data_IF_814796875052
#
_entry.id   IF_814796875052
#
_cell.length_a   1.000
_cell.length_b   1.000
_cell.length_c   1.000
_cell.angle_alpha   90.00
_cell.angle_beta   90.00
_cell.angle_gamma   90.00
#
_symmetry.space_group_name_H-M   'P 1'
#
loop_
_entity.id
_entity.type
_entity.pdbx_description
1 polymer ?
#
# COMPACT_ATOMS: atom_id res chain seq x y z
N UNK A 1 36.14 18.78 -71.98
CA UNK A 1 36.63 18.75 -73.67
C UNK A 1 36.38 19.99 -74.31
N UNK A 2 37.83 20.51 -75.00
CA UNK A 2 37.37 21.77 -75.84
C UNK A 2 36.28 21.39 -77.00
N UNK A 3 35.50 21.86 -77.45
CA UNK A 3 35.08 21.33 -78.18
C UNK A 3 35.56 22.29 -79.86
N UNK A 4 36.73 22.87 -80.07
CA UNK A 4 37.42 23.34 -80.40
C UNK A 4 38.58 22.37 -81.23
N UNK A 5 39.09 20.94 -80.49
CA UNK A 5 39.82 20.05 -80.82
C UNK A 5 39.36 19.40 -81.78
N UNK A 6 40.44 19.37 -83.00
CA UNK A 6 40.21 18.27 -83.94
C UNK A 6 40.70 16.88 -84.04
N UNK A 7 40.17 15.63 -83.40
CA UNK A 7 40.75 14.70 -83.52
C UNK A 7 41.52 14.33 -84.92
N UNK A 8 42.31 14.12 -84.81
CA UNK A 8 43.12 13.57 -86.00
C UNK A 8 43.66 12.27 -86.14
N UNK A 9 43.00 11.83 -85.72
CA UNK A 9 43.13 9.98 -85.50
C UNK A 9 41.81 9.44 -85.52
N UNK A 10 41.46 8.35 -85.21
CA UNK A 10 40.35 7.62 -84.83
C UNK A 10 40.26 7.13 -83.36
N UNK A 11 39.66 7.68 -82.74
CA UNK A 11 39.50 8.10 -81.14
C UNK A 11 38.41 7.33 -80.23
N UNK A 12 38.64 6.46 -80.01
CA UNK A 12 37.46 6.07 -78.94
C UNK A 12 37.70 6.85 -77.85
N UNK A 13 36.30 7.11 -77.66
CA UNK A 13 35.98 7.81 -76.51
C UNK A 13 34.68 6.79 -75.17
N UNK A 14 35.72 6.91 -73.78
CA UNK A 14 34.57 6.13 -73.27
C UNK A 14 34.35 7.32 -72.43
N UNK A 15 32.92 7.27 -72.04
CA UNK A 15 32.27 7.49 -70.57
C UNK A 15 32.69 7.32 -69.65
N UNK A 16 32.94 8.46 -68.18
CA UNK A 16 33.04 7.44 -67.17
C UNK A 16 32.06 8.27 -66.38
N UNK A 17 31.12 7.80 -65.75
CA UNK A 17 30.23 8.12 -65.38
C UNK A 17 30.52 8.10 -63.36
N UNK A 18 30.78 9.12 -62.80
CA UNK A 18 30.40 9.46 -61.47
C UNK A 18 28.90 9.04 -60.86
N UNK A 19 29.03 8.13 -59.99
CA UNK A 19 27.65 8.63 -59.40
C UNK A 19 27.46 9.61 -58.22
N UNK A 20 25.93 10.32 -58.14
CA UNK A 20 25.70 11.31 -57.38
C UNK A 20 25.84 10.97 -55.72
N UNK A 21 26.70 11.86 -55.08
CA UNK A 21 26.36 12.04 -53.58
C UNK A 21 25.58 12.70 -53.21
N UNK A 22 24.85 12.30 -52.24
CA UNK A 22 23.67 13.08 -51.60
C UNK A 22 24.02 13.01 -49.65
N UNK A 23 23.68 13.90 -49.54
CA UNK A 23 23.58 13.91 -47.61
C UNK A 23 22.58 13.43 -47.09
N UNK A 24 22.77 12.98 -46.02
CA UNK A 24 21.75 13.09 -44.42
C UNK A 24 22.34 13.48 -43.74
N UNK A 25 21.06 13.99 -43.31
CA UNK A 25 20.66 14.83 -42.05
C UNK A 25 20.15 14.17 -40.97
N UNK A 26 20.41 14.70 -39.75
CA UNK A 26 19.81 13.21 -39.01
C UNK A 26 19.03 14.61 -37.57
N UNK A 27 17.91 14.18 -37.67
CA UNK A 27 17.07 15.00 -36.50
C UNK A 27 16.74 13.93 -35.02
N UNK A 28 17.71 14.09 -34.14
CA UNK A 28 17.37 13.13 -33.23
C UNK A 28 18.02 14.00 -31.60
N UNK A 29 16.93 14.33 -30.75
CA UNK A 29 17.51 14.42 -29.67
C UNK A 29 17.30 13.51 -28.81
N UNK A 30 18.70 13.31 -28.14
CA UNK A 30 19.01 12.36 -26.93
C UNK A 30 17.71 12.97 -25.56
N UNK A 31 17.80 11.72 -24.94
CA UNK A 31 17.08 11.70 -23.65
C UNK A 31 17.72 12.88 -22.90
N UNK A 32 19.11 12.90 -22.92
CA UNK A 32 19.27 13.57 -22.13
C UNK A 32 20.22 15.11 -22.37
N UNK A 33 18.81 15.18 -23.57
CA UNK A 33 18.96 16.80 -24.16
C UNK A 33 20.19 17.35 -25.19
N UNK A 34 21.33 16.38 -25.08
CA UNK A 34 22.16 16.34 -26.49
C UNK A 34 21.29 16.44 -27.85
N UNK A 35 22.37 16.31 -29.03
CA UNK A 35 21.70 15.98 -30.02
C UNK A 35 22.44 15.16 -30.34
N UNK A 36 22.20 14.18 -31.71
CA UNK A 36 22.55 13.00 -31.95
C UNK A 36 23.43 13.86 -33.13
N UNK A 37 24.81 13.06 -32.80
CA UNK A 37 25.69 13.29 -34.33
C UNK A 37 26.64 11.96 -34.81
N UNK A 38 25.83 11.37 -35.92
CA UNK A 38 26.39 10.17 -35.88
C UNK A 38 28.25 10.47 -36.91
N UNK A 39 28.83 9.38 -36.82
CA UNK A 39 30.07 9.12 -37.52
C UNK A 39 29.90 9.82 -39.39
N UNK A 40 30.94 10.19 -39.88
CA UNK A 40 31.36 10.78 -41.04
C UNK A 40 30.92 9.67 -41.61
N UNK A 41 30.73 8.25 -41.76
CA UNK A 41 30.40 7.14 -42.31
C UNK A 41 28.99 6.66 -43.31
N UNK A 42 28.22 7.69 -42.02
CA UNK A 42 26.43 8.01 -42.42
C UNK A 42 25.92 9.42 -42.74
N UNK A 43 26.76 10.38 -42.72
CA UNK A 43 26.78 11.35 -43.47
C UNK A 43 26.30 11.82 -45.03
N UNK A 44 26.50 11.21 -45.44
CA UNK A 44 26.54 10.58 -47.10
C UNK A 44 26.08 9.48 -47.65
N UNK A 45 25.32 9.60 -48.74
CA UNK A 45 25.41 8.21 -49.14
C UNK A 45 25.51 8.14 -50.90
N UNK A 46 25.52 7.62 -51.84
CA UNK A 46 25.90 7.63 -53.56
C UNK A 46 24.77 6.93 -54.04
N UNK A 47 24.09 7.25 -55.12
CA UNK A 47 23.42 6.43 -55.27
C UNK A 47 23.56 5.32 -56.32
N UNK A 48 23.02 4.26 -56.30
CA UNK A 48 23.29 2.72 -56.63
C UNK A 48 24.06 1.80 -55.75
N UNK A 49 24.04 2.33 -54.51
CA UNK A 49 24.49 2.12 -53.22
C UNK A 49 23.56 2.11 -52.02
N UNK A 50 23.42 1.15 -51.25
CA UNK A 50 22.55 0.91 -50.44
C UNK A 50 23.35 1.59 -49.02
N UNK A 51 22.88 2.59 -47.95
CA UNK A 51 23.25 3.12 -46.74
C UNK A 51 22.35 2.29 -45.78
N UNK A 52 23.06 1.78 -45.06
CA UNK A 52 22.54 1.04 -43.73
C UNK A 52 22.63 2.11 -42.41
N UNK A 53 21.27 2.47 -42.24
CA UNK A 53 21.15 4.00 -40.82
C UNK A 53 21.51 2.95 -39.13
N UNK A 54 22.59 4.08 -39.10
CA UNK A 54 22.81 4.22 -37.73
C UNK A 54 21.95 3.67 -36.70
N UNK A 55 22.03 3.03 -35.47
CA UNK A 55 21.18 2.64 -34.65
C UNK A 55 21.60 3.02 -33.01
N UNK A 56 21.19 4.12 -32.54
CA UNK A 56 21.94 5.00 -31.44
C UNK A 56 21.13 4.10 -30.09
N UNK A 57 21.85 4.06 -29.67
CA UNK A 57 21.32 3.34 -27.97
C UNK A 57 21.71 4.02 -26.78
N UNK A 58 20.30 4.16 -25.63
CA UNK A 58 20.60 5.07 -24.96
C UNK A 58 19.99 4.23 -23.80
N UNK A 59 20.60 3.80 -22.61
CA UNK A 59 19.94 3.45 -21.41
C UNK A 59 18.73 3.43 -20.70
N UNK A 60 17.78 2.85 -21.03
CA UNK A 60 16.26 3.07 -20.26
C UNK A 60 15.17 3.21 -21.60
N UNK A 61 15.85 3.59 -22.79
CA UNK A 61 15.08 3.58 -24.41
C UNK A 61 15.58 2.94 -25.33
N UNK A 62 14.27 2.95 -25.76
CA UNK A 62 14.49 1.65 -27.25
C UNK A 62 13.84 2.69 -28.10
N UNK A 63 15.39 2.81 -29.39
CA UNK A 63 15.42 3.07 -30.48
C UNK A 63 14.10 2.95 -30.94
N UNK A 64 13.26 3.36 -31.63
CA UNK A 64 12.23 2.94 -32.48
C UNK A 64 12.74 2.69 -34.08
N UNK A 65 13.02 3.81 -34.71
CA UNK A 65 14.09 4.18 -35.74
C UNK A 65 14.03 5.57 -36.08
N UNK A 66 14.24 5.18 -37.30
CA UNK A 66 14.50 6.84 -38.29
C UNK A 66 13.12 6.94 -39.19
N UNK A 67 12.68 7.83 -39.22
CA UNK A 67 11.79 8.18 -40.19
C UNK A 67 12.08 9.69 -41.34
N UNK A 68 10.54 9.76 -41.96
CA UNK A 68 10.89 10.72 -43.26
C UNK A 68 10.23 12.30 -42.47
N UNK A 69 9.28 12.05 -41.58
CA UNK A 69 9.25 12.76 -40.84
C UNK A 69 8.84 13.31 -39.36
N UNK A 70 8.91 14.22 -38.63
CA UNK A 70 9.02 14.79 -37.39
C UNK A 70 8.26 14.19 -36.99
N UNK A 71 6.68 13.65 -37.21
CA UNK A 71 5.39 13.30 -36.55
C UNK A 71 5.91 11.51 -35.81
N UNK A 72 7.08 11.14 -36.72
CA UNK A 72 7.69 9.40 -36.41
C UNK A 72 6.35 8.55 -37.16
N UNK A 73 5.76 8.59 -38.32
CA UNK A 73 4.82 8.17 -38.50
C UNK A 73 4.88 7.60 -39.74
N UNK A 74 4.50 6.28 -40.24
CA UNK A 74 4.99 5.61 -41.15
C UNK A 74 5.72 4.57 -40.64
N UNK A 75 6.51 3.55 -41.67
CA UNK A 75 7.72 2.94 -41.23
C UNK A 75 8.69 3.10 -41.01
N UNK A 76 9.32 2.90 -40.01
CA UNK A 76 10.79 3.24 -40.04
C UNK A 76 11.70 2.89 -40.97
N UNK A 77 13.22 3.91 -41.21
CA UNK A 77 13.97 3.65 -42.09
C UNK A 77 15.22 2.72 -41.37
N UNK A 78 15.16 1.09 -41.51
CA UNK A 78 16.51 0.61 -41.57
C UNK A 78 17.94 0.79 -42.57
N UNK A 79 17.73 1.44 -43.93
CA UNK A 79 18.46 1.45 -44.52
C UNK A 79 17.93 2.93 -45.66
N UNK A 80 18.75 3.26 -46.04
CA UNK A 80 18.42 4.14 -47.60
C UNK A 80 18.85 3.44 -48.72
N UNK A 81 18.09 3.13 -49.83
CA UNK A 81 17.98 1.92 -50.50
C UNK A 81 19.00 3.14 -51.89
N UNK A 82 19.56 2.00 -52.46
CA UNK A 82 20.24 1.83 -53.51
C UNK A 82 19.64 3.18 -55.30
N UNK A 83 18.13 2.82 -55.29
CA UNK A 83 17.43 3.52 -55.96
C UNK A 83 17.13 5.44 -55.72
N UNK A 84 17.83 5.66 -54.10
CA UNK A 84 17.22 6.93 -53.71
C UNK A 84 18.04 8.01 -53.81
N UNK A 85 17.51 8.97 -54.23
CA UNK A 85 17.90 10.25 -54.91
C UNK A 85 17.71 11.48 -54.08
N UNK A 86 18.87 12.83 -53.93
CA UNK A 86 18.78 13.91 -53.28
C UNK A 86 18.87 13.43 -51.69
N UNK A 87 18.85 14.80 -51.14
CA UNK A 87 19.62 14.98 -50.03
C UNK A 87 18.36 14.24 -48.82
N UNK A 88 18.47 13.39 -47.47
CA UNK A 88 17.35 13.45 -46.83
C UNK A 88 18.00 13.76 -45.43
N UNK A 89 16.79 14.14 -44.41
CA UNK A 89 16.54 14.28 -43.47
C UNK A 89 15.55 13.38 -42.67
N UNK A 90 16.55 12.47 -41.63
CA UNK A 90 15.49 12.08 -41.00
C UNK A 90 16.00 11.41 -39.55
N UNK A 91 14.89 11.39 -39.04
CA UNK A 91 13.86 11.87 -37.75
C UNK A 91 13.73 10.75 -36.91
N UNK A 92 15.02 10.97 -35.68
CA UNK A 92 14.74 9.61 -34.84
C UNK A 92 14.06 9.84 -33.89
N UNK A 93 13.59 8.68 -33.03
CA UNK A 93 12.19 8.67 -31.87
C UNK A 93 12.99 7.49 -31.29
N UNK A 94 13.40 7.88 -29.56
CA UNK A 94 13.36 7.13 -28.82
C UNK A 94 12.08 6.94 -28.19
N UNK A 95 11.84 5.86 -27.68
CA UNK A 95 10.30 5.16 -26.78
C UNK A 95 11.37 5.21 -25.21
N UNK A 96 10.54 5.85 -24.12
CA UNK A 96 10.74 5.27 -22.51
C UNK A 96 10.63 3.82 -22.38
N UNK A 97 11.38 3.16 -22.05
CA UNK A 97 10.69 1.70 -21.77
C UNK A 97 11.30 1.39 -20.14
N UNK A 98 12.08 2.48 -19.90
CA UNK A 98 12.55 2.05 -18.11
C UNK A 98 10.56 1.81 -17.22
N UNK A 99 11.01 1.01 -16.07
CA UNK A 99 9.93 0.89 -15.09
C UNK A 99 10.35 2.10 -14.35
N UNK A 100 9.06 3.24 -13.54
CA UNK A 100 9.34 3.77 -12.65
C UNK A 100 9.93 3.10 -10.86
N UNK A 101 10.79 3.05 -10.41
CA UNK A 101 11.00 2.36 -9.16
C UNK A 101 9.81 3.28 -7.68
N UNK A 102 9.71 2.15 -7.30
CA UNK A 102 8.54 2.08 -6.52
C UNK A 102 8.84 1.44 -5.36
N UNK A 103 8.53 2.13 -4.17
CA UNK A 103 8.64 1.03 -2.93
C UNK A 103 7.93 1.53 -1.63
N UNK A 104 7.33 0.52 -0.95
CA UNK A 104 6.21 1.40 0.23
C UNK A 104 7.25 0.47 1.38
N UNK A 105 6.96 1.55 2.44
CA UNK A 105 7.33 1.34 3.86
C UNK A 105 6.35 2.05 5.10
N UNK A 106 6.42 0.89 5.76
CA UNK A 106 5.37 1.37 7.15
C UNK A 106 6.22 2.36 7.97
N UNK A 107 5.60 3.80 8.03
CA UNK A 107 6.30 4.49 9.14
C UNK A 107 5.51 4.82 11.00
N UNK A 108 6.12 4.61 11.72
CA UNK A 108 5.37 4.72 12.80
C UNK A 108 6.41 5.06 14.09
N UNK A 109 5.92 5.96 14.93
CA UNK A 109 6.63 6.52 16.44
C UNK A 109 6.65 5.13 17.56
N UNK A 110 5.85 4.03 17.24
CA UNK A 110 5.55 2.95 18.05
C UNK A 110 5.78 1.96 16.99
N UNK A 111 6.32 0.73 17.89
CA UNK A 111 6.91 -0.33 17.08
C UNK A 111 5.40 -1.36 17.40
N UNK A 112 5.22 -2.17 16.64
CA UNK A 112 4.04 -3.22 16.50
C UNK A 112 4.40 -4.25 18.12
N UNK A 113 2.88 -4.40 18.55
CA UNK A 113 2.78 -5.80 19.58
C UNK A 113 3.95 -6.82 18.97
N UNK A 114 4.05 -7.72 20.22
CA UNK A 114 4.41 -9.01 19.54
C UNK A 114 3.80 -9.88 19.44
N UNK A 115 2.30 -9.74 18.65
CA UNK A 115 1.06 -9.92 17.56
C UNK A 115 1.55 -9.32 16.06
N UNK A 116 2.03 -8.28 16.43
CA UNK A 116 2.38 -7.65 14.73
C UNK A 116 1.16 -6.33 14.50
N UNK A 117 0.45 -5.98 15.59
CA UNK A 117 -0.38 -5.09 15.90
C UNK A 117 -0.25 -3.58 16.10
N UNK A 118 -0.51 -2.83 15.60
CA UNK A 118 -0.33 -1.14 16.11
C UNK A 118 -1.58 -1.23 16.50
N UNK A 119 -1.27 0.60 17.65
CA UNK A 119 -2.86 0.53 18.63
C UNK A 119 -2.47 2.35 18.37
N UNK A 120 -2.11 2.53 17.65
CA UNK A 120 -1.94 4.10 17.78
C UNK A 120 -2.40 4.87 16.09
N UNK A 121 -3.12 5.74 16.07
CA UNK A 121 -3.28 6.66 14.67
C UNK A 121 -1.64 7.34 13.97
N UNK A 122 -0.84 7.36 14.54
CA UNK A 122 0.54 7.79 14.54
C UNK A 122 1.27 6.81 13.54
N UNK A 123 0.17 5.94 12.56
CA UNK A 123 1.50 5.03 11.81
C UNK A 123 0.59 5.31 10.02
N UNK A 124 1.47 5.19 9.20
CA UNK A 124 1.54 6.25 7.61
C UNK A 124 2.11 4.87 6.86
N UNK A 125 1.57 4.74 5.33
CA UNK A 125 2.61 3.92 4.93
C UNK A 125 3.30 5.19 3.82
N UNK A 126 4.82 5.13 3.72
CA UNK A 126 5.36 6.18 2.99
C UNK A 126 6.22 5.29 1.98
N UNK A 127 5.11 5.81 0.10
CA UNK A 127 6.05 5.37 -1.10
C UNK A 127 7.19 6.58 -1.33
N UNK A 128 7.81 5.51 -1.16
CA UNK A 128 9.01 6.48 -2.06
C UNK A 128 9.01 5.97 -4.00
N UNK A 129 9.12 7.22 -4.25
CA UNK A 129 9.19 6.64 -6.14
C UNK A 129 9.84 7.69 -6.78
N UNK A 130 10.58 7.07 -7.82
CA UNK A 130 11.44 7.96 -9.36
C UNK A 130 10.97 7.48 -10.70
N UNK A 131 11.39 7.85 -11.27
CA UNK A 131 11.42 7.96 -12.98
C UNK A 131 12.75 8.85 -13.21
N UNK A 132 13.05 8.16 -14.69
CA UNK A 132 14.03 8.94 -15.69
C UNK A 132 13.09 9.68 -16.08
N UNK A 133 11.72 10.34 -16.46
CA UNK A 133 10.85 11.60 -16.92
C UNK A 133 9.79 11.50 -16.07
N UNK A 134 9.97 10.72 -14.86
CA UNK A 134 9.07 11.65 -13.88
C UNK A 134 7.67 10.07 -13.77
N UNK A 135 7.09 10.09 -12.51
CA UNK A 135 6.53 9.19 -12.40
C UNK A 135 4.86 10.14 -12.48
N UNK A 136 4.12 9.44 -13.08
CA UNK A 136 2.43 10.30 -13.19
C UNK A 136 1.88 10.44 -12.66
N UNK A 137 1.29 8.94 -12.30
CA UNK A 137 0.10 8.22 -11.35
C UNK A 137 1.05 7.33 -10.34
N UNK A 138 0.52 7.60 -8.94
CA UNK A 138 0.51 6.59 -8.14
C UNK A 138 -0.82 5.98 -7.65
N UNK A 139 -1.23 4.74 -7.76
CA UNK A 139 -2.93 3.69 -7.36
C UNK A 139 -2.21 2.82 -5.92
N UNK A 140 -3.49 2.93 -5.35
CA UNK A 140 -3.44 2.11 -3.97
C UNK A 140 -4.28 1.01 -4.18
N UNK A 141 -4.29 0.06 -3.70
CA UNK A 141 -5.12 -0.84 -3.18
C UNK A 141 -5.36 -1.48 -2.16
N UNK A 142 -6.45 -1.70 -1.39
CA UNK A 142 -6.46 -2.40 0.36
C UNK A 142 -6.84 -3.79 -0.35
N UNK A 143 -6.34 -5.11 0.21
CA UNK A 143 -7.31 -6.46 0.04
C UNK A 143 -7.13 -6.35 -1.13
N UNK A 144 -8.54 -7.75 -1.57
CA UNK A 144 -9.04 -7.87 -2.81
C UNK A 144 -9.42 -6.43 -3.66
N UNK A 145 -9.77 -5.23 -3.15
CA UNK A 145 -10.00 -3.58 -3.87
C UNK A 145 -9.44 -3.26 -4.83
N UNK A 146 -10.22 -2.65 -5.80
CA UNK A 146 -9.68 -2.36 -6.77
C UNK A 146 -8.65 -0.83 -6.86
N UNK A 147 -7.68 -0.62 -7.68
CA UNK A 147 -6.72 0.09 -7.36
C UNK A 147 -7.52 1.96 -7.25
N UNK A 148 -7.21 2.56 -6.91
CA UNK A 148 -7.60 3.80 -6.38
C UNK A 148 -6.31 4.81 -7.00
N UNK A 149 -6.47 6.05 -7.31
CA UNK A 149 -5.45 6.92 -7.45
C UNK A 149 -5.62 7.87 -6.64
N UNK A 150 -4.16 7.89 -6.23
CA UNK A 150 -3.61 8.57 -4.97
C UNK A 150 -3.10 10.30 -5.35
N UNK A 151 -4.15 11.03 -4.88
CA UNK A 151 -3.84 12.38 -5.55
C UNK A 151 -2.91 12.90 -4.61
N UNK A 152 -2.44 14.03 -5.33
CA UNK A 152 -1.36 14.82 -5.03
C UNK A 152 0.12 14.42 -4.68
N UNK A 153 0.32 13.43 -6.32
CA UNK A 153 1.60 12.80 -6.95
C UNK A 153 2.41 14.04 -7.54
N UNK A 154 4.07 14.38 -6.75
CA UNK A 154 4.32 14.92 -7.65
C UNK A 154 5.24 14.56 -9.05
N UNK A 155 4.78 15.40 -10.48
CA UNK A 155 5.70 14.69 -11.43
C UNK A 155 6.96 15.30 -11.24
N UNK A 156 7.97 14.84 -11.44
CA UNK A 156 9.35 15.31 -11.57
C UNK A 156 10.25 13.84 -11.65
N UNK A 157 11.32 14.33 -12.84
CA UNK A 157 11.72 13.14 -13.04
C UNK A 157 13.73 13.42 -12.69
N UNK A 158 14.27 11.99 -12.71
CA UNK A 158 15.35 11.99 -11.80
C UNK A 158 14.88 12.21 -10.54
N UNK A 159 14.85 12.64 -9.56
CA UNK A 159 14.37 12.43 -8.06
C UNK A 159 13.77 11.50 -7.52
N UNK A 160 14.06 10.95 -6.33
CA UNK A 160 13.27 10.08 -5.53
C UNK A 160 12.13 11.22 -4.78
N UNK A 161 10.99 11.18 -4.90
CA UNK A 161 9.99 11.43 -3.81
C UNK A 161 9.38 10.88 -3.13
N UNK A 162 8.42 11.65 -2.54
CA UNK A 162 7.79 10.14 -1.13
C UNK A 162 6.18 10.71 -1.36
N UNK A 163 5.35 9.92 -0.54
CA UNK A 163 4.02 10.38 -0.54
C UNK A 163 3.32 9.30 0.43
N UNK A 164 2.87 10.01 1.56
CA UNK A 164 2.35 9.59 2.64
C UNK A 164 0.43 9.12 2.18
N UNK A 165 0.64 7.69 2.63
CA UNK A 165 -0.92 6.95 2.55
C UNK A 165 -1.49 6.29 4.26
N UNK A 166 -2.71 6.50 3.83
CA UNK A 166 -3.33 6.44 5.70
C UNK A 166 -3.52 4.68 5.65
N UNK A 167 -3.68 4.42 6.62
CA UNK A 167 -3.66 3.22 6.80
C UNK A 167 -5.08 2.87 7.47
N UNK A 168 -5.74 1.59 7.37
CA UNK A 168 -7.19 1.63 7.78
C UNK A 168 -7.13 0.38 8.94
N UNK A 169 -8.06 0.62 9.61
CA UNK A 169 -8.30 -0.08 10.83
C UNK A 169 -8.52 -1.62 10.61
N UNK A 170 -8.17 -2.42 11.21
CA UNK A 170 -8.30 -3.81 10.66
C UNK A 170 -6.78 -4.52 10.25
N UNK A 171 -6.79 -5.81 9.80
CA UNK A 171 -5.89 -6.47 9.29
C UNK A 171 -6.25 -6.26 7.53
N UNK A 172 -5.08 -5.29 6.96
CA UNK A 172 -5.19 -5.17 5.50
C UNK A 172 -4.15 -5.62 5.33
N UNK A 173 -3.86 -5.91 3.40
CA UNK A 173 -3.18 -5.62 2.97
C UNK A 173 -2.58 -4.78 1.69
N UNK A 174 -1.57 -3.76 1.44
CA UNK A 174 -1.30 -2.94 0.37
C UNK A 174 -0.77 -3.53 -0.04
N UNK A 175 -1.68 -2.78 -1.79
CA UNK A 175 -0.44 -2.58 -2.78
C UNK A 175 -0.37 -1.54 -3.32
N UNK A 176 0.50 -1.10 -4.35
CA UNK A 176 0.67 0.03 -4.81
C UNK A 176 1.20 -0.04 -6.45
N UNK A 177 1.15 0.57 -6.88
CA UNK A 177 1.28 1.06 -8.85
C UNK A 177 1.63 2.39 -8.81
N UNK A 178 3.03 2.52 -9.54
CA UNK A 178 3.17 3.80 -10.11
C UNK A 178 3.40 3.22 -11.71
N UNK A 179 2.46 4.11 -12.42
CA UNK A 179 2.67 5.06 -13.80
C UNK A 179 3.27 6.26 -14.60
N UNK A 180 4.30 5.88 -15.19
CA UNK A 180 5.09 6.80 -15.81
C UNK A 180 4.73 7.26 -16.99
N UNK A 181 4.95 8.79 -17.52
CA UNK A 181 4.46 9.45 -18.77
C UNK A 181 4.34 8.11 -20.20
N UNK A 182 5.09 7.52 -20.18
CA UNK A 182 5.24 6.60 -21.53
C UNK A 182 4.10 5.40 -21.12
N UNK A 183 3.67 5.22 -19.52
CA UNK A 183 3.07 4.51 -19.59
C UNK A 183 3.65 2.87 -19.20
N UNK A 184 4.80 3.28 -18.46
CA UNK A 184 5.56 1.79 -17.89
C UNK A 184 4.87 1.97 -16.48
N UNK A 185 4.77 0.73 -16.00
CA UNK A 185 4.29 -0.01 -14.70
C UNK A 185 5.20 -0.35 -13.94
N UNK A 186 5.30 0.11 -12.70
CA UNK A 186 5.77 -0.80 -11.58
C UNK A 186 4.85 -1.25 -10.01
N UNK A 187 4.77 -2.11 -10.06
CA UNK A 187 3.71 -2.77 -8.66
C UNK A 187 4.32 -2.97 -7.57
N UNK A 188 4.65 -2.82 -6.45
CA UNK A 188 4.66 -3.46 -5.25
C UNK A 188 4.75 -4.74 -4.63
N UNK A 189 6.03 -5.37 -4.15
CA UNK A 189 5.20 -6.33 -3.13
C UNK A 189 3.84 -6.28 -2.04
N UNK A 190 3.13 -7.06 -1.64
CA UNK A 190 2.19 -6.41 -0.55
C UNK A 190 2.54 -6.73 0.91
N UNK A 191 2.31 -5.43 1.05
CA UNK A 191 2.31 -4.88 2.43
C UNK A 191 1.38 -4.90 3.55
N UNK A 192 1.54 -6.12 4.49
CA UNK A 192 0.59 -6.29 5.46
C UNK A 192 0.58 -5.18 6.65
N UNK A 193 -0.33 -4.69 7.05
CA UNK A 193 -0.65 -3.71 8.86
C UNK A 193 -1.66 -4.43 9.01
N UNK A 194 -1.74 -4.47 10.38
CA UNK A 194 -2.87 -4.82 11.34
C UNK A 194 -2.45 -3.42 12.39
N UNK A 195 -4.36 -2.95 11.89
CA UNK A 195 -3.89 -1.23 12.73
C UNK A 195 -5.35 -1.70 14.10
N UNK A 196 -5.32 -1.62 15.03
CA UNK A 196 -6.82 -1.27 15.84
C UNK A 196 -6.43 0.02 16.97
N UNK A 197 -7.15 1.13 16.87
CA UNK A 197 -6.94 2.07 17.69
C UNK A 197 -8.24 1.61 18.71
N UNK A 198 -9.00 1.39 18.33
CA UNK A 198 -10.34 1.35 19.15
C UNK A 198 -10.50 0.11 20.20
N UNK A 199 -10.91 0.61 21.46
CA UNK A 199 -11.16 0.07 22.43
C UNK A 199 -11.87 -1.16 22.74
N UNK A 200 -11.66 -2.27 23.30
CA UNK A 200 -13.05 -2.98 23.55
C UNK A 200 -14.52 -2.23 24.12
N UNK A 201 -15.61 -2.52 23.95
CA UNK A 201 -16.75 -2.24 24.51
C UNK A 201 -17.38 -3.17 25.44
N UNK A 202 -17.56 -2.99 26.82
CA UNK A 202 -18.56 -3.73 28.05
C UNK A 202 -20.19 -3.73 27.83
N UNK A 203 -20.43 -4.57 27.52
CA UNK A 203 -22.37 -4.41 27.79
C UNK A 203 -22.42 -4.81 29.41
N UNK A 204 -24.10 -4.54 29.79
CA UNK A 204 -24.27 -4.30 30.99
C UNK A 204 -23.94 -6.25 31.22
N UNK A 205 -23.94 -6.21 32.47
CA UNK A 205 -23.59 -7.42 32.89
C UNK A 205 -25.31 -8.43 33.88
N UNK A 206 -25.12 -9.53 33.10
CA UNK A 206 -26.86 -10.19 33.18
C UNK A 206 -25.83 -11.56 34.69
N UNK A 207 -26.88 -11.76 35.29
CA UNK A 207 -27.16 -12.65 36.61
C UNK A 207 -27.21 -13.93 35.98
N UNK A 208 -27.19 -15.13 36.81
CA UNK A 208 -27.77 -16.35 36.52
C UNK A 208 -28.58 -16.55 37.19
N UNK A 209 -29.93 -16.59 36.77
CA UNK A 209 -31.52 -16.82 37.54
C UNK A 209 -31.40 -17.26 39.50
N UNK A 210 -32.08 -16.74 39.89
CA UNK A 210 -32.38 -17.50 41.47
C UNK A 210 -31.63 -16.11 42.48
N UNK A 211 -30.95 -15.24 42.06
CA UNK A 211 -30.75 -14.00 42.94
C UNK A 211 -32.05 -13.30 43.39
N UNK A 212 -31.76 -12.80 44.41
CA UNK A 212 -32.44 -11.63 45.28
C UNK A 212 -31.99 -10.21 45.06
N UNK A 213 -32.66 -9.14 44.50
CA UNK A 213 -32.33 -7.87 44.96
C UNK A 213 -32.87 -7.19 46.09
N UNK A 214 -32.00 -7.19 47.07
CA UNK A 214 -32.55 -6.44 48.49
C UNK A 214 -32.43 -5.61 48.60
N UNK A 215 -32.44 -4.14 48.93
CA UNK A 215 -32.20 -2.72 48.95
C UNK A 215 -31.11 -2.31 48.12
N UNK A 216 -30.90 -2.72 46.65
CA UNK A 216 -29.78 -3.16 45.75
C UNK A 216 -29.02 -3.79 46.21
N UNK A 217 -28.91 -4.30 46.95
CA UNK A 217 -27.98 -5.52 47.36
C UNK A 217 -27.97 -6.71 46.20
N UNK A 218 -27.56 -7.63 45.38
CA UNK A 218 -27.47 -8.58 44.79
C UNK A 218 -27.22 -9.69 45.52
N UNK A 219 -27.84 -11.03 46.01
CA UNK A 219 -28.05 -11.34 46.84
C UNK A 219 -28.15 -12.77 46.04
N UNK A 220 -27.17 -14.04 46.50
CA UNK A 220 -27.32 -15.62 45.76
C UNK A 220 -26.91 -16.34 46.88
N UNK A 221 -27.81 -17.76 46.68
CA UNK A 221 -26.76 -18.81 47.59
C UNK A 221 -26.22 -19.48 46.04
N UNK A 222 -24.86 -19.95 46.94
CA UNK A 222 -24.56 -20.96 46.26
C UNK A 222 -23.46 -19.66 45.17
N UNK A 223 -22.73 -20.79 44.09
CA UNK A 223 -22.29 -19.45 43.41
C UNK A 223 -23.19 -18.73 42.34
N UNK A 224 -22.43 -17.15 42.55
CA UNK A 224 -22.78 -16.69 41.09
C UNK A 224 -22.09 -16.09 40.08
N UNK A 225 -22.99 -16.77 38.99
CA UNK A 225 -22.28 -16.48 37.26
C UNK A 225 -22.88 -15.36 37.20
N UNK A 226 -21.62 -14.41 36.46
CA UNK A 226 -21.61 -12.85 35.83
C UNK A 226 -21.42 -13.09 34.60
N UNK A 227 -22.49 -12.66 33.62
CA UNK A 227 -21.91 -13.02 32.22
C UNK A 227 -22.05 -11.84 31.54
N UNK A 228 -20.87 -11.03 31.03
CA UNK A 228 -20.49 -10.18 30.61
C UNK A 228 -20.35 -10.07 28.88
N UNK A 229 -20.80 -8.85 28.41
CA UNK A 229 -21.13 -9.31 26.97
C UNK A 229 -20.07 -7.97 26.51
N UNK A 230 -18.86 -8.33 25.37
CA UNK A 230 -18.10 -7.51 24.94
C UNK A 230 -17.64 -7.61 23.71
N UNK A 231 -18.18 -6.16 23.09
CA UNK A 231 -18.17 -6.06 21.42
C UNK A 231 -16.44 -5.60 21.44
N UNK A 232 -16.21 -6.34 19.81
CA UNK A 232 -14.79 -5.79 19.53
C UNK A 232 -14.70 -5.98 17.90
N UNK A 233 -14.53 -5.50 17.06
CA UNK A 233 -14.48 -5.61 16.00
C UNK A 233 -13.35 -5.51 15.27
N UNK A 234 -11.96 -4.98 15.79
CA UNK A 234 -11.07 -4.96 15.19
C UNK A 234 -9.97 -6.15 15.48
N UNK A 235 -8.87 -6.14 16.65
CA UNK A 235 -7.97 -7.52 16.71
C UNK A 235 -8.73 -8.37 17.28
N UNK A 236 -9.60 -8.61 17.99
CA UNK A 236 -10.66 -9.44 18.70
C UNK A 236 -10.08 -9.32 20.19
N UNK A 237 -10.70 -9.80 21.09
CA UNK A 237 -10.35 -9.40 22.18
C UNK A 237 -9.08 -10.52 23.07
N UNK A 238 -8.22 -10.73 23.53
CA UNK A 238 -7.26 -11.09 24.26
C UNK A 238 -7.49 -11.31 25.75
N UNK A 239 -8.54 -10.37 26.30
CA UNK A 239 -8.56 -11.38 27.97
C UNK A 239 -9.41 -10.36 28.46
N UNK A 240 -9.75 -10.98 29.50
CA UNK A 240 -11.36 -9.99 30.14
C UNK A 240 -11.08 -10.15 31.85
N UNK A 241 -10.25 -9.22 32.46
CA UNK A 241 -9.51 -9.80 33.68
C UNK A 241 -10.58 -8.99 34.74
N UNK A 242 -10.82 -9.19 35.76
CA UNK A 242 -11.80 -8.88 37.22
C UNK A 242 -10.82 -9.61 38.06
N UNK A 243 -11.69 -7.69 39.13
CA UNK A 243 -10.85 -7.90 40.62
C UNK A 243 -11.96 -8.41 41.69
N UNK A 244 -12.06 -9.38 42.17
CA UNK A 244 -12.96 -9.29 43.45
C UNK A 244 -12.61 -8.62 44.47
N UNK A 245 -13.67 -7.66 44.79
CA UNK A 245 -13.26 -6.36 45.95
C UNK A 245 -13.72 -6.81 47.07
N UNK A 246 -13.91 -7.13 48.39
CA UNK A 246 -14.64 -7.50 49.46
C UNK A 246 -14.62 -6.61 50.10
N UNK A 247 -15.25 -6.28 50.99
CA UNK A 247 -15.76 -5.23 51.90
C UNK A 247 -14.90 -5.11 53.26
N UNK A 248 -13.71 -6.11 53.49
CA UNK A 248 -12.74 -6.31 53.95
C UNK A 248 -11.41 -5.42 53.80
N UNK A 249 -11.79 -5.12 52.54
CA UNK A 249 -10.30 -4.38 51.77
C UNK A 249 -9.29 -5.37 51.31
N UNK A 250 -9.47 -6.55 51.44
CA UNK A 250 -8.60 -7.86 50.39
C UNK A 250 -9.28 -7.90 49.02
N UNK A 251 -8.45 -8.09 48.30
CA UNK A 251 -7.77 -8.02 46.68
C UNK A 251 -7.89 -9.57 46.15
N UNK A 252 -8.71 -10.14 45.14
CA UNK A 252 -8.18 -10.94 44.67
C UNK A 252 -8.85 -11.25 43.44
N UNK A 253 -7.52 -10.94 42.05
CA UNK A 253 -7.70 -10.70 40.41
C UNK A 253 -7.47 -11.98 39.94
N UNK A 254 -8.30 -12.05 39.30
CA UNK A 254 -9.06 -13.37 38.11
C UNK A 254 -8.75 -12.72 36.66
N UNK A 255 -8.51 -13.75 35.51
CA UNK A 255 -8.81 -13.88 34.36
C UNK A 255 -9.79 -14.75 34.10
N UNK A 256 -10.58 -14.38 32.85
CA UNK A 256 -12.16 -15.53 32.70
C UNK A 256 -12.06 -15.73 31.49
N UNK A 257 -12.02 -16.77 30.35
CA UNK A 257 -12.05 -16.85 29.08
C UNK A 257 -13.19 -16.35 28.45
N UNK A 258 -13.05 -16.04 27.34
CA UNK A 258 -13.62 -15.17 26.38
C UNK A 258 -14.14 -16.07 25.72
N UNK A 259 -15.73 -16.08 25.24
CA UNK A 259 -16.23 -17.46 23.80
C UNK A 259 -16.86 -15.75 22.77
N UNK A 260 -16.49 -16.26 21.38
CA UNK A 260 -17.10 -15.51 20.27
C UNK A 260 -18.78 -15.85 19.96
N UNK A 261 -18.99 -14.87 20.13
CA UNK A 261 -20.55 -14.89 19.41
C UNK A 261 -20.98 -15.78 18.06
N UNK A 262 -21.02 -16.57 18.09
CA UNK A 262 -21.49 -17.55 17.46
C UNK A 262 -22.39 -16.67 15.81
N UNK A 263 -22.08 -16.65 14.70
CA UNK A 263 -21.97 -15.72 13.39
C UNK A 263 -20.74 -14.64 12.76
N UNK A 264 -20.86 -15.45 11.35
CA UNK A 264 -19.96 -14.96 10.49
C UNK A 264 -19.52 -13.11 10.33
N UNK A 265 -20.22 -12.19 11.05
CA UNK A 265 -19.52 -10.94 11.49
C UNK A 265 -20.05 -10.49 13.09
N UNK A 266 -19.57 -11.34 13.65
CA UNK A 266 -20.42 -11.17 15.06
C UNK A 266 -18.83 -10.49 15.77
N UNK A 267 -19.07 -8.99 16.21
CA UNK A 267 -17.76 -8.22 16.82
C UNK A 267 -18.35 -8.95 17.96
N UNK A 268 -19.47 -9.41 18.49
CA UNK A 268 -19.57 -9.59 20.22
C UNK A 268 -18.66 -11.12 20.88
N UNK A 269 -18.44 -10.60 21.89
CA UNK A 269 -17.52 -12.22 22.89
C UNK A 269 -18.46 -11.47 24.30
N UNK A 270 -18.46 -12.93 24.58
CA UNK A 270 -19.10 -13.35 26.03
C UNK A 270 -17.65 -13.42 26.77
N UNK A 271 -17.97 -12.87 27.96
CA UNK A 271 -16.96 -13.39 29.40
C UNK A 271 -17.95 -13.79 30.71
N UNK A 272 -17.44 -14.80 30.89
CA UNK A 272 -18.15 -15.47 32.55
C UNK A 272 -17.38 -15.19 33.62
N UNK A 273 -17.86 -14.59 34.85
CA UNK A 273 -17.06 -14.41 35.70
C UNK A 273 -17.88 -15.70 36.99
N UNK A 274 -17.16 -16.41 37.44
CA UNK A 274 -17.59 -17.04 38.83
C UNK A 274 -17.49 -16.42 39.84
N UNK A 275 -18.32 -16.36 40.76
CA UNK A 275 -17.98 -16.12 42.18
C UNK A 275 -18.40 -16.60 43.55
N UNK A 276 -17.36 -16.97 43.91
CA UNK A 276 -17.92 -18.59 44.99
C UNK A 276 -18.46 -17.98 46.19
N UNK A 277 -19.50 -18.81 47.02
CA UNK A 277 -19.43 -18.64 48.32
C UNK A 277 -19.20 -17.36 49.24
N UNK A 278 -19.41 -17.34 50.25
CA UNK A 278 -18.45 -16.61 51.05
C UNK A 278 -18.06 -14.85 50.38
N UNK A 279 -18.70 -14.72 49.08
CA UNK A 279 -18.37 -13.65 48.97
C UNK A 279 -18.73 -11.91 49.30
N UNK A 280 -18.43 -10.93 49.68
CA UNK A 280 -19.24 -9.82 50.50
C UNK A 280 -18.41 -8.35 49.68
N UNK A 281 -19.13 -8.01 48.35
CA UNK A 281 -18.23 -6.46 47.76
C UNK A 281 -18.79 -6.60 46.42
N UNK A 282 -17.69 -5.69 46.00
CA UNK A 282 -17.72 -5.33 44.10
C UNK A 282 -17.20 -6.27 43.68
N UNK A 283 -16.94 -5.80 42.25
CA UNK A 283 -16.13 -6.17 41.19
C UNK A 283 -15.99 -5.45 40.00
N UNK A 284 -14.84 -5.47 40.08
CA UNK A 284 -13.90 -4.47 38.95
C UNK A 284 -13.74 -5.20 37.69
N UNK A 285 -14.22 -4.84 36.58
CA UNK A 285 -13.91 -6.25 35.04
C UNK A 285 -13.26 -4.68 34.34
N UNK A 286 -11.98 -5.52 33.35
CA UNK A 286 -11.47 -4.78 32.12
C UNK A 286 -11.57 -5.56 30.91
N UNK A 287 -11.31 -5.61 29.72
CA UNK A 287 -11.55 -6.51 28.82
C UNK A 287 -10.13 -5.52 28.07
N UNK A 288 -9.27 -6.54 27.48
CA UNK A 288 -8.22 -5.70 26.43
C UNK A 288 -8.51 -6.48 25.22
N UNK A 289 -7.81 -6.42 24.21
CA UNK A 289 -7.65 -6.75 22.94
C UNK A 289 -6.34 -7.15 22.24
N UNK A 290 -6.63 -7.86 21.23
CA UNK A 290 -5.11 -7.90 20.60
C UNK A 290 -4.22 -6.96 20.70
N UNK A 291 -3.92 -5.48 20.14
CA UNK A 291 -3.87 -4.88 19.95
C UNK A 291 -2.86 -4.40 20.73
N UNK A 292 -3.78 -4.79 21.92
CA UNK A 292 -3.15 -3.76 23.71
C UNK A 292 -4.38 -3.15 24.35
N UNK A 293 -5.15 -2.03 23.40
CA UNK A 293 -6.12 -1.47 23.95
C UNK A 293 -7.11 -2.02 25.09
N UNK A 294 -7.17 -1.34 26.13
CA UNK A 294 -7.99 -1.47 27.33
C UNK A 294 -9.23 -1.27 27.57
N UNK A 295 -10.59 -1.65 27.65
CA UNK A 295 -11.78 -1.14 28.00
C UNK A 295 -11.82 0.18 29.16
N UNK A 296 -12.82 0.65 28.93
CA UNK A 296 -12.90 1.35 30.20
C UNK A 296 -13.34 0.14 31.03
N UNK A 297 -13.22 0.79 33.07
CA UNK A 297 -13.43 -0.19 33.61
C UNK A 297 -15.01 -0.39 34.15
N UNK A 298 -15.62 -1.48 34.14
CA UNK A 298 -16.82 -1.63 34.28
C UNK A 298 -17.05 -2.21 36.06
N UNK A 299 -17.51 -1.21 36.67
CA UNK A 299 -18.28 -1.96 38.41
C UNK A 299 -19.08 -1.94 38.30
N UNK A 300 -19.42 -3.35 39.05
CA UNK A 300 -20.39 -4.39 39.41
C UNK A 300 -20.43 -4.17 41.37
N UNK A 301 -21.37 -3.35 41.50
CA UNK A 301 -21.66 -2.90 43.41
C UNK A 301 -21.23 -1.78 43.21
N UNK A 302 -21.56 -0.76 42.52
CA UNK A 302 -21.62 0.76 42.92
C UNK A 302 -22.20 1.55 42.24
N UNK A 303 -22.66 2.88 43.61
CA UNK A 303 -24.40 3.80 43.49
C UNK A 303 -24.64 3.95 41.73
N UNK A 304 -23.77 4.30 40.81
CA UNK A 304 -23.71 4.37 39.42
C UNK A 304 -24.48 3.09 38.91
N UNK A 305 -24.65 1.75 39.08
CA UNK A 305 -25.27 0.33 38.75
C UNK A 305 -26.20 0.11 39.08
N UNK A 306 -27.14 1.11 40.20
CA UNK A 306 -27.88 0.94 40.53
C UNK A 306 -28.15 -0.66 41.53
N UNK A 307 -26.87 -0.83 41.34
CA UNK A 307 -26.30 -2.36 42.89
C UNK A 307 -25.10 -2.00 43.54
N UNK A 308 -25.40 -1.66 45.03
CA UNK A 308 -24.61 -1.00 46.35
C UNK A 308 -23.82 -1.88 46.10
N UNK A 309 -23.89 -3.44 46.51
CA UNK A 309 -22.88 -4.59 46.04
C UNK A 309 -23.57 -6.10 45.72
N UNK A 310 -22.22 -7.21 45.97
CA UNK A 310 -23.06 -8.85 46.02
C UNK A 310 -22.20 -9.45 47.31
N UNK A 311 -23.62 -10.43 47.14
CA UNK A 311 -23.18 -11.06 48.69
C UNK A 311 -24.05 -12.51 47.95
N UNK A 312 -22.98 -13.44 48.30
CA UNK A 312 -22.41 -14.66 47.92
C UNK A 312 -22.07 -15.94 49.13
N UNK A 313 -23.78 -16.01 49.52
CA UNK A 313 -23.99 -16.99 50.96
C UNK A 313 -23.74 -18.61 50.60
N UNK A 314 -23.32 -19.06 51.63
CA UNK A 314 -23.12 -20.56 51.26
C UNK A 314 -24.59 -21.19 52.37
N UNK A 315 -25.09 -20.26 53.53
CA UNK A 315 -26.24 -20.60 54.21
C UNK A 315 -27.26 -19.72 54.01
N UNK A 316 -28.17 -20.05 54.60
CA UNK A 316 -29.38 -18.89 54.69
C UNK A 316 -29.31 -18.25 55.98
N UNK A 317 -29.39 -16.69 55.74
CA UNK A 317 -29.01 -16.07 57.12
C UNK A 317 -30.26 -16.26 58.22
N UNK A 318 -30.08 -16.76 59.60
CA UNK A 318 -30.63 -17.07 60.45
C UNK A 318 -30.85 -16.20 61.12
N UNK A 319 -32.30 -15.12 61.08
CA UNK A 319 -32.58 -14.26 61.76
C UNK A 319 -33.02 -14.93 62.70
N UNK A 320 -32.15 -14.31 64.05
CA UNK A 320 -33.07 -14.55 65.59
C UNK A 320 -33.41 -13.47 66.16
N UNK A 321 -34.61 -13.37 66.20
CA UNK A 321 -35.84 -12.53 67.25
C UNK A 321 -35.21 -12.85 68.78
N UNK A 322 -34.31 -11.63 69.18
CA UNK A 322 -34.31 -11.37 70.54
C UNK A 322 -35.51 -10.57 71.08
#
# INVERSE_FOLDING_TARGET
FDTQSQLMTDTTLFAKWIPNSYHVYYSLSLPDGSVYEPEDSYKTYVHGQELAMPVPSQEGYEFCGWYDNAGYTGTAYTKIGAAECGDKICYGYFKDVQKPELAAAVESNVSPNTKGWYSTDQIRIVLSYSDNKGVKSLYGKVDDGEYEEINGVITGGGTTLTKDYACVEGWHTYTFKAVDAAGNETVTEALTVKLDTIKPVMGEAVFNEGYKNLWNWLIRKDSLEITVPVEEAGSGIESVDYELIPEDGSTTAGRTSVKKASGENSAGYTAVIYVNPDFKGKIKITAKDHAGNVSDTKMIGTDGSGIHGIIVEDHAPEITFS
#
